data_IF_124451509467
#
_entry.id   IF_124451509467
#
_cell.length_a   1.000
_cell.length_b   1.000
_cell.length_c   1.000
_cell.angle_alpha   90.00
_cell.angle_beta   90.00
_cell.angle_gamma   90.00
#
_symmetry.space_group_name_H-M   'P 1'
#
loop_
_entity.id
_entity.type
_entity.pdbx_description
1 polymer ?
#
# COMPACT_ATOMS: atom_id res chain seq x y z
N UNK A 1 -2.05 -1.60 -33.22
CA UNK A 1 -2.11 -2.70 -32.24
C UNK A 1 -0.60 -3.13 -31.97
N UNK A 2 -0.09 -2.49 -30.68
CA UNK A 2 0.91 -2.01 -29.87
C UNK A 2 0.85 -2.07 -28.46
N UNK A 3 -0.63 -2.01 -27.86
CA UNK A 3 -1.01 -1.42 -26.42
C UNK A 3 -0.78 -2.00 -25.32
N UNK A 4 -0.55 -3.43 -25.90
CA UNK A 4 -0.65 -4.62 -24.96
C UNK A 4 1.01 -4.81 -24.09
N UNK A 5 2.26 -3.90 -24.05
CA UNK A 5 3.76 -4.50 -24.42
C UNK A 5 4.04 -3.40 -23.26
N UNK A 6 3.50 -2.24 -23.07
CA UNK A 6 3.62 -1.30 -22.02
C UNK A 6 3.49 -1.91 -20.62
N UNK A 7 2.14 -2.59 -20.29
CA UNK A 7 1.48 -3.07 -19.33
C UNK A 7 2.55 -3.62 -17.98
N UNK A 8 3.22 -4.70 -19.47
CA UNK A 8 4.01 -5.70 -18.09
C UNK A 8 5.80 -5.20 -17.90
N UNK A 9 5.96 -4.48 -18.45
CA UNK A 9 7.64 -3.75 -17.57
C UNK A 9 8.07 -3.07 -16.76
N UNK A 10 6.52 -2.83 -15.88
CA UNK A 10 6.81 -1.47 -15.45
C UNK A 10 6.79 -1.87 -13.81
N UNK A 11 6.48 -3.09 -13.37
CA UNK A 11 6.87 -3.90 -11.97
C UNK A 11 8.09 -4.08 -12.03
N UNK A 12 9.09 -3.57 -11.36
CA UNK A 12 10.54 -3.48 -11.14
C UNK A 12 11.06 -2.96 -10.57
N UNK A 13 10.91 -1.67 -10.16
CA UNK A 13 11.30 -0.70 -9.08
C UNK A 13 10.73 -0.61 -7.80
N UNK A 14 11.37 -0.77 -6.77
CA UNK A 14 10.97 -0.85 -5.17
C UNK A 14 11.08 0.96 -5.24
N UNK A 15 9.37 1.98 -4.71
CA UNK A 15 10.01 2.91 -4.68
C UNK A 15 11.05 3.64 -3.69
N UNK A 16 11.33 5.07 -4.05
CA UNK A 16 12.87 5.17 -3.06
C UNK A 16 12.28 5.51 -1.83
N UNK A 17 11.14 6.17 -1.80
CA UNK A 17 10.33 6.42 -0.40
C UNK A 17 10.30 5.30 0.23
N UNK A 18 10.39 3.68 -0.29
CA UNK A 18 10.19 2.95 0.59
C UNK A 18 11.33 2.44 1.71
N UNK A 19 12.19 3.04 1.24
CA UNK A 19 13.57 3.32 1.95
C UNK A 19 13.77 4.41 2.96
N UNK A 20 12.54 4.89 3.25
CA UNK A 20 12.32 6.21 3.96
C UNK A 20 11.63 5.47 5.44
N UNK A 21 11.06 4.63 4.58
CA UNK A 21 10.14 3.69 6.37
C UNK A 21 11.32 3.34 7.32
N UNK A 22 11.29 3.66 8.40
CA UNK A 22 12.24 3.09 9.62
C UNK A 22 11.59 1.94 10.02
N UNK A 23 10.10 1.70 10.65
CA UNK A 23 10.00 0.87 11.36
C UNK A 23 9.96 -0.82 10.43
N UNK A 24 9.92 -1.90 11.10
CA UNK A 24 10.21 -3.04 11.08
C UNK A 24 8.83 -3.47 10.27
N UNK A 25 7.66 -3.11 10.82
CA UNK A 25 5.71 -3.10 10.71
C UNK A 25 5.63 -2.36 9.30
N UNK A 26 6.57 -1.24 9.06
CA UNK A 26 6.03 -0.34 8.12
C UNK A 26 6.20 -0.83 6.87
N UNK A 27 7.80 -1.91 7.06
CA UNK A 27 8.38 -2.47 6.05
C UNK A 27 7.75 -3.46 6.10
N UNK A 28 7.22 -4.00 6.28
CA UNK A 28 6.43 -5.55 6.23
C UNK A 28 4.95 -4.94 5.90
N UNK A 29 4.37 -3.89 6.63
CA UNK A 29 3.09 -3.86 5.54
C UNK A 29 3.33 -3.46 4.18
N UNK A 30 3.93 -2.89 4.09
CA UNK A 30 4.48 -2.24 2.55
C UNK A 30 4.47 -3.59 1.86
N UNK A 31 5.23 -4.31 2.12
CA UNK A 31 5.18 -5.83 1.59
C UNK A 31 4.33 -6.88 1.56
N UNK A 32 3.45 -6.85 2.39
CA UNK A 32 2.09 -6.83 2.23
C UNK A 32 1.13 -6.32 1.39
N UNK A 33 0.75 -5.02 1.57
CA UNK A 33 0.14 -4.17 0.81
C UNK A 33 0.58 -4.49 -0.78
N UNK A 34 2.00 -3.98 -1.08
CA UNK A 34 2.17 -4.24 -2.24
C UNK A 34 2.24 -5.54 -3.18
N UNK A 35 2.20 -6.68 -2.41
CA UNK A 35 1.63 -8.26 -3.18
C UNK A 35 0.39 -8.81 -2.94
N UNK A 36 -0.60 -7.65 -2.48
CA UNK A 36 -1.82 -7.74 -3.21
C UNK A 36 -2.43 -6.98 -3.66
N UNK A 37 -2.09 -5.37 -3.96
CA UNK A 37 -2.56 -4.34 -4.59
C UNK A 37 -2.49 -4.49 -5.95
N UNK A 38 -1.59 -5.14 -6.58
CA UNK A 38 -1.70 -5.28 -8.01
C UNK A 38 -2.08 -6.29 -8.96
N UNK A 39 -3.53 -7.10 -7.86
CA UNK A 39 -4.12 -7.97 -9.31
C UNK A 39 -5.47 -7.95 -8.95
N UNK A 40 -6.07 -6.78 -8.04
CA UNK A 40 -7.28 -6.37 -8.23
C UNK A 40 -8.01 -4.85 -8.09
N UNK A 41 -8.46 -4.05 -8.80
CA UNK A 41 -9.00 -2.78 -9.09
C UNK A 41 -10.12 -2.25 -7.99
N UNK A 42 -9.82 -3.01 -6.94
CA UNK A 42 -11.10 -2.46 -5.53
C UNK A 42 -10.18 -2.52 -4.51
N UNK A 43 -8.94 -2.72 -4.15
CA UNK A 43 -7.95 -2.82 -2.81
C UNK A 43 -7.81 -3.83 -2.40
N UNK A 44 -7.90 -4.46 -1.45
CA UNK A 44 -7.57 -5.43 -0.41
C UNK A 44 -8.49 -5.07 1.10
N UNK A 45 -8.40 -6.13 1.51
CA UNK A 45 -8.93 -5.71 3.25
C UNK A 45 -8.07 -7.19 4.14
N UNK A 46 -7.77 -6.37 5.10
CA UNK A 46 -7.28 -7.51 6.17
C UNK A 46 -8.01 -7.30 7.98
N UNK A 47 -8.31 -8.03 8.64
CA UNK A 47 -8.35 -7.48 10.00
C UNK A 47 -7.09 -7.28 10.56
N UNK A 48 -6.99 -6.63 11.84
CA UNK A 48 -5.75 -6.57 12.75
C UNK A 48 -5.29 -7.68 13.43
N UNK A 49 -6.34 -8.93 13.24
CA UNK A 49 -5.33 -10.20 13.60
C UNK A 49 -4.99 -10.63 12.87
N UNK A 50 -5.64 -10.93 11.72
CA UNK A 50 -5.06 -11.34 10.18
C UNK A 50 -3.48 -10.72 9.91
N UNK A 51 -3.71 -9.30 10.58
CA UNK A 51 -2.14 -8.65 9.93
C UNK A 51 -1.13 -8.62 11.13
N UNK A 52 -1.93 -8.93 12.05
CA UNK A 52 -1.11 -9.67 13.55
C UNK A 52 -0.16 -10.97 13.67
N UNK A 53 -1.06 -11.90 12.81
CA UNK A 53 -0.30 -13.26 12.42
C UNK A 53 0.55 -12.90 11.52
N UNK A 54 0.14 -12.68 10.38
CA UNK A 54 0.88 -12.46 9.37
C UNK A 54 2.41 -11.52 9.40
N UNK A 55 2.20 -11.00 10.43
CA UNK A 55 3.59 -10.15 10.79
C UNK A 55 4.88 -10.74 11.37
N UNK A 56 3.80 -11.95 12.11
CA UNK A 56 4.70 -12.67 12.86
C UNK A 56 5.43 -11.56 14.32
N UNK A 57 4.80 -10.76 14.70
CA UNK A 57 5.52 -9.83 15.43
C UNK A 57 4.71 -10.16 17.33
N UNK A 58 6.17 -10.21 17.73
CA UNK A 58 5.91 -10.74 18.84
C UNK A 58 5.55 -9.85 19.93
N UNK A 59 4.77 -8.53 19.41
CA UNK A 59 4.54 -7.62 20.27
C UNK A 59 2.94 -8.21 20.84
N UNK A 60 2.16 -7.46 21.93
CA UNK A 60 0.94 -7.76 22.32
C UNK A 60 0.58 -7.03 21.13
N UNK A 61 -1.19 -8.30 20.81
CA UNK A 61 -1.91 -7.00 19.61
C UNK A 61 -2.17 -5.77 19.75
N UNK A 62 -2.42 -5.53 20.91
CA UNK A 62 -3.18 -3.74 21.23
C UNK A 62 -1.73 -3.37 20.96
N UNK A 63 -0.65 -3.15 20.85
CA UNK A 63 0.68 -2.56 20.64
C UNK A 63 1.04 -2.48 19.21
N UNK A 64 0.92 -3.36 18.81
CA UNK A 64 0.74 -3.80 17.48
C UNK A 64 -0.10 -2.86 16.61
N UNK A 65 -1.68 -2.91 16.98
CA UNK A 65 -2.66 -2.20 16.62
C UNK A 65 -2.58 -0.68 16.36
N UNK A 66 -1.56 -0.12 17.88
CA UNK A 66 -1.71 1.20 18.24
C UNK A 66 -0.79 1.83 16.92
N UNK A 67 0.80 0.99 16.89
CA UNK A 67 1.69 1.26 15.81
C UNK A 67 0.78 1.13 14.33
N UNK A 68 0.20 0.21 14.16
CA UNK A 68 -0.77 0.49 12.39
C UNK A 68 -1.34 1.48 12.34
N UNK A 69 -2.36 2.32 12.91
CA UNK A 69 -2.92 3.04 13.36
C UNK A 69 -2.05 4.64 13.05
N UNK A 70 -1.32 4.53 13.92
CA UNK A 70 -0.19 5.53 13.57
C UNK A 70 0.33 5.38 12.01
N UNK A 71 0.44 4.14 11.41
CA UNK A 71 0.69 4.14 10.17
C UNK A 71 0.08 4.63 9.79
N UNK A 72 -1.06 4.47 9.47
CA UNK A 72 -2.62 4.72 8.50
C UNK A 72 -2.71 6.03 8.70
N UNK A 73 -2.79 6.67 10.04
CA UNK A 73 -2.65 7.93 10.11
C UNK A 73 -1.77 9.37 9.21
N UNK A 74 -0.98 8.41 9.34
CA UNK A 74 0.68 9.30 8.67
C UNK A 74 0.67 8.54 7.64
N UNK A 75 -0.45 8.28 6.98
CA UNK A 75 -0.02 7.40 5.26
C UNK A 75 0.77 7.55 4.72
N UNK A 76 2.10 6.80 5.31
CA UNK A 76 3.49 6.57 5.18
C UNK A 76 3.61 5.64 4.42
N UNK A 77 2.50 4.68 3.46
CA UNK A 77 2.87 3.74 2.89
C UNK A 77 3.18 4.22 1.54
N UNK A 78 4.30 3.88 0.80
CA UNK A 78 4.48 4.55 -1.12
C UNK A 78 3.49 4.41 -1.63
N UNK A 79 2.91 4.67 -2.62
CA UNK A 79 1.96 4.22 -3.47
C UNK A 79 0.67 3.71 -3.30
N UNK A 80 0.44 4.07 -2.22
CA UNK A 80 -0.87 2.99 -1.34
C UNK A 80 -1.87 3.94 -0.23
N UNK A 81 -2.71 4.07 -0.40
CA UNK A 81 -3.83 4.61 0.61
C UNK A 81 -4.48 3.63 1.53
N UNK A 82 -4.19 4.06 2.45
CA UNK A 82 -4.79 2.94 3.92
C UNK A 82 -5.79 3.45 4.62
N UNK A 83 -6.86 2.46 5.27
CA UNK A 83 -8.15 3.35 5.52
C UNK A 83 -8.43 2.22 6.93
N UNK A 84 -8.97 2.58 7.49
CA UNK A 84 -9.39 1.45 8.95
C UNK A 84 -11.07 2.10 9.05
N UNK A 85 -12.11 0.79 9.29
CA UNK A 85 -13.20 1.10 9.08
C UNK A 85 -13.49 -0.15 10.18
N UNK A 86 -14.29 -0.24 10.78
CA UNK A 86 -15.04 -1.13 11.52
C UNK A 86 -16.24 -2.22 10.90
N UNK A 87 -16.12 -3.29 10.59
CA UNK A 87 -16.95 -4.32 9.84
C UNK A 87 -18.23 -4.50 11.04
N UNK A 88 -19.16 -5.11 10.24
CA UNK A 88 -20.83 -5.33 11.31
C UNK A 88 -20.16 -6.27 12.75
N UNK A 89 -19.30 -6.69 12.61
CA UNK A 89 -19.15 -7.54 13.85
C UNK A 89 -18.10 -6.86 15.01
N UNK A 90 -18.25 -5.05 14.66
CA UNK A 90 -17.17 -4.73 15.55
C UNK A 90 -15.33 -4.89 15.21
N UNK A 91 -15.09 -5.74 14.53
CA UNK A 91 -13.50 -5.75 14.10
C UNK A 91 -13.32 -4.20 13.44
N UNK A 92 -11.82 -4.52 13.53
CA UNK A 92 -11.33 -3.38 12.63
C UNK A 92 -10.49 -4.09 11.85
N UNK A 93 -10.69 -3.72 10.46
CA UNK A 93 -10.36 -3.57 9.11
C UNK A 93 -9.67 -2.69 8.62
N UNK A 94 -8.22 -3.14 8.04
CA UNK A 94 -7.54 -2.57 7.02
C UNK A 94 -7.95 -2.74 6.08
N UNK A 95 -8.10 -1.51 4.81
CA UNK A 95 -8.41 -1.54 3.44
C UNK A 95 -7.35 -0.81 3.32
N UNK A 96 -6.57 -1.21 1.97
CA UNK A 96 -6.14 -0.20 1.00
C UNK A 96 -5.54 -0.90 -0.45
N UNK A 97 -5.67 0.84 -1.26
CA UNK A 97 -6.05 0.73 -2.68
C UNK A 97 -4.63 1.65 -3.11
N UNK A 98 -4.53 0.82 -4.11
CA UNK A 98 -3.45 1.85 -5.28
C UNK A 98 -3.75 3.52 -5.24
N UNK A 99 -2.76 4.27 -5.08
CA UNK A 99 -3.26 5.76 -5.13
C UNK A 99 -3.23 5.86 -6.68
N UNK A 100 -3.02 5.48 -7.58
CA UNK A 100 -3.12 5.98 -8.90
C UNK A 100 -4.88 5.21 -9.51
N UNK A 101 -5.52 4.45 -8.28
CA UNK A 101 -6.70 3.80 -8.43
C UNK A 101 -7.95 4.61 -7.75
N UNK A 102 -7.72 5.54 -6.84
CA UNK A 102 -8.54 6.27 -6.08
C UNK A 102 -9.20 6.88 -7.22
N UNK A 103 -10.49 7.59 -6.71
CA UNK A 103 -11.26 8.89 -7.54
C UNK A 103 -10.03 9.74 -8.03
N UNK A 104 -10.13 10.68 -8.91
CA UNK A 104 -9.42 11.99 -9.19
C UNK A 104 -9.46 13.01 -8.08
N UNK A 105 -10.68 12.97 -7.58
CA UNK A 105 -10.80 14.11 -6.68
C UNK A 105 -10.57 13.59 -5.30
N UNK A 106 -10.48 12.41 -4.70
CA UNK A 106 -9.79 11.79 -3.57
C UNK A 106 -8.56 12.52 -3.45
N UNK A 107 -8.54 13.08 -1.69
CA UNK A 107 -7.56 13.83 -1.17
C UNK A 107 -6.21 13.09 -1.65
N UNK A 108 -6.13 11.23 -1.35
CA UNK A 108 -4.92 10.25 -1.50
C UNK A 108 -4.41 10.01 -3.33
N UNK A 109 -5.31 10.51 -4.17
CA UNK A 109 -4.69 10.37 -5.07
C UNK A 109 -3.61 10.61 -5.83
N UNK A 110 -2.86 9.87 -6.46
CA UNK A 110 -1.61 10.35 -7.14
C UNK A 110 -1.34 9.29 -8.21
N UNK A 111 -1.03 9.82 -9.84
CA UNK A 111 -0.93 9.34 -10.97
C UNK A 111 0.26 8.03 -10.78
N UNK A 112 -0.05 7.14 -11.26
CA UNK A 112 1.29 6.02 -10.98
C UNK A 112 2.59 6.71 -12.11
N UNK A 113 3.49 7.11 -11.72
CA UNK A 113 4.69 8.14 -12.00
C UNK A 113 5.26 7.35 -13.07
N UNK A 114 4.86 7.27 -14.22
CA UNK A 114 6.09 6.77 -15.07
C UNK A 114 7.58 7.78 -15.07
N UNK A 115 8.81 6.73 -15.11
CA UNK A 115 9.90 7.47 -14.90
C UNK A 115 9.97 7.39 -16.68
N UNK A 116 9.99 9.16 -16.30
CA UNK A 116 10.27 10.19 -17.80
C UNK A 116 11.60 9.76 -18.74
N UNK A 117 11.20 8.32 -19.80
CA UNK A 117 12.26 8.51 -20.35
C UNK A 117 12.81 9.25 -21.04
N UNK A 118 14.18 9.60 -20.76
CA UNK A 118 14.93 10.66 -21.54
C UNK A 118 14.93 10.74 -22.91
N UNK A 119 13.80 11.04 -23.59
CA UNK A 119 14.30 10.96 -25.08
C UNK A 119 15.83 11.47 -25.15
N UNK A 120 16.63 10.69 -25.31
CA UNK A 120 17.90 11.51 -26.00
C UNK A 120 17.99 12.40 -27.85
N UNK A 121 18.41 13.65 -27.35
CA UNK A 121 17.74 13.89 -29.23
C UNK A 121 19.60 13.02 -29.68
N UNK A 122 18.59 12.91 -30.76
CA UNK A 122 19.40 12.33 -31.87
C UNK A 122 21.23 13.11 -32.58
#
# INVERSE_FOLDING_TARGET
LYEGVLADKLVLGIDRSYFKLTGGIERWLYRVVRKHGGHQGGGWAFTMKQLHHKSGSTQRVADFAKELRRTVERQRIPGYWLELHRNGDGEEILHFTERCQLDVDHPGFEPKRFPRLAIAPA
#
